data_IF_562291298749
#
_entry.id   IF_562291298749
#
_cell.length_a   1.000
_cell.length_b   1.000
_cell.length_c   1.000
_cell.angle_alpha   90.00
_cell.angle_beta   90.00
_cell.angle_gamma   90.00
#
_symmetry.space_group_name_H-M   'P 1'
#
loop_
_entity.id
_entity.type
_entity.pdbx_description
1 polymer ?
#
# COMPACT_ATOMS: atom_id res chain seq x y z
N UNK A 1 4.01 -5.92 42.51
CA UNK A 1 3.43 -5.95 41.34
C UNK A 1 2.90 -4.65 40.64
N UNK A 2 2.28 -3.70 41.15
CA UNK A 2 1.89 -2.26 41.11
C UNK A 2 2.99 -1.64 40.15
N UNK A 3 4.22 -1.51 40.51
CA UNK A 3 5.42 -1.32 39.39
C UNK A 3 5.49 -1.87 38.32
N UNK A 4 5.12 -2.70 38.58
CA UNK A 4 5.98 -3.44 37.26
C UNK A 4 4.59 -3.57 35.79
N UNK A 5 3.65 -3.34 36.69
CA UNK A 5 2.64 -3.15 35.41
C UNK A 5 2.65 -1.11 35.25
N UNK A 6 3.22 -0.92 36.20
CA UNK A 6 3.21 0.76 35.15
C UNK A 6 4.39 0.97 34.09
N UNK A 7 5.67 0.26 34.28
CA UNK A 7 6.43 -0.37 33.70
C UNK A 7 6.34 -0.28 31.99
N UNK A 8 4.82 -1.76 32.26
CA UNK A 8 4.94 -1.94 31.35
C UNK A 8 3.62 -1.12 30.41
N UNK A 9 3.02 -0.52 30.73
CA UNK A 9 2.01 0.86 30.79
C UNK A 9 3.34 1.68 29.83
N UNK A 10 4.06 2.67 30.50
CA UNK A 10 5.29 3.17 29.70
C UNK A 10 5.90 3.00 28.73
N UNK A 11 6.23 1.24 28.77
CA UNK A 11 7.01 0.66 27.32
C UNK A 11 5.91 0.64 26.21
N UNK A 12 4.39 0.27 26.61
CA UNK A 12 3.76 0.09 25.88
C UNK A 12 2.96 1.87 25.03
N UNK A 13 3.44 2.30 25.53
CA UNK A 13 3.01 3.75 24.84
C UNK A 13 4.17 3.86 24.77
N UNK A 14 5.74 3.70 24.93
CA UNK A 14 6.99 4.01 23.57
C UNK A 14 6.52 3.54 22.40
N UNK A 15 6.25 2.35 22.57
CA UNK A 15 5.94 1.25 21.04
C UNK A 15 4.55 1.83 20.38
N UNK A 16 3.85 2.38 21.20
CA UNK A 16 2.73 3.21 19.86
C UNK A 16 3.24 5.08 19.19
N UNK A 17 3.87 5.24 20.32
CA UNK A 17 4.42 6.44 19.56
C UNK A 17 5.80 6.19 18.65
N UNK A 18 6.35 4.95 18.77
CA UNK A 18 7.57 4.41 18.05
C UNK A 18 6.12 4.42 16.82
N UNK A 19 5.70 3.38 16.67
CA UNK A 19 4.43 2.80 15.76
C UNK A 19 3.93 4.00 14.59
N UNK A 20 3.62 5.41 15.68
CA UNK A 20 2.95 6.48 14.79
C UNK A 20 4.05 7.59 14.39
N UNK A 21 5.21 7.60 15.07
CA UNK A 21 6.34 8.53 14.47
C UNK A 21 7.06 7.79 14.00
N UNK A 22 7.16 6.74 13.01
CA UNK A 22 7.75 6.11 12.04
C UNK A 22 7.67 6.52 11.11
N UNK A 23 6.44 6.69 10.48
CA UNK A 23 6.05 7.55 9.03
C UNK A 23 5.98 9.02 9.23
N UNK A 24 5.93 9.50 10.25
CA UNK A 24 6.27 10.91 10.10
C UNK A 24 7.95 11.11 9.88
N UNK A 25 8.59 10.43 10.74
CA UNK A 25 9.58 10.71 10.56
C UNK A 25 10.56 10.28 9.53
N UNK A 26 9.68 9.42 8.48
CA UNK A 26 10.10 9.94 7.12
C UNK A 26 9.67 10.91 6.44
N UNK A 27 8.35 11.38 6.41
CA UNK A 27 7.91 12.38 5.83
C UNK A 27 8.75 13.72 5.99
N UNK A 28 9.01 14.01 7.35
CA UNK A 28 9.82 15.29 7.59
C UNK A 28 11.51 14.69 7.11
N UNK A 29 11.76 14.05 6.39
CA UNK A 29 12.97 13.73 6.46
C UNK A 29 13.73 13.46 7.28
N UNK A 30 13.48 13.33 8.32
CA UNK A 30 14.57 13.21 9.15
C UNK A 30 14.75 10.87 9.61
N UNK A 31 14.31 10.50 8.85
CA UNK A 31 14.68 9.18 8.52
C UNK A 31 14.27 8.72 6.88
N UNK A 32 15.52 7.86 6.69
CA UNK A 32 15.12 6.88 5.36
C UNK A 32 14.13 5.58 5.10
N UNK A 33 13.47 5.39 4.69
CA UNK A 33 12.67 4.31 4.47
C UNK A 33 12.60 3.05 5.72
N UNK A 34 14.40 2.69 5.00
CA UNK A 34 14.43 1.42 6.11
C UNK A 34 14.31 1.60 7.60
N UNK A 35 14.92 2.61 8.23
CA UNK A 35 14.76 3.41 9.56
C UNK A 35 12.98 3.39 9.91
N UNK A 36 12.45 4.18 8.84
CA UNK A 36 11.24 4.18 9.32
C UNK A 36 10.21 2.69 9.49
N UNK A 37 10.63 1.75 8.36
CA UNK A 37 10.17 0.30 8.43
C UNK A 37 10.75 -0.28 9.64
N UNK A 38 12.05 0.06 10.28
CA UNK A 38 12.29 -0.59 11.18
C UNK A 38 11.96 -0.18 12.65
N UNK A 39 11.56 1.01 12.96
CA UNK A 39 10.06 1.28 13.33
C UNK A 39 9.12 0.22 13.56
N UNK A 40 8.45 0.04 12.64
CA UNK A 40 7.26 -0.95 12.79
C UNK A 40 7.46 -1.96 13.40
N UNK A 41 8.65 -2.47 12.76
CA UNK A 41 9.27 -4.18 13.49
C UNK A 41 9.45 -4.21 15.14
N UNK A 42 9.83 -2.86 15.39
CA UNK A 42 10.35 -2.51 16.67
C UNK A 42 9.05 -2.05 17.59
N UNK A 43 8.11 -1.18 16.97
CA UNK A 43 6.77 -1.28 18.31
C UNK A 43 6.02 -2.64 17.94
N UNK A 44 6.30 -3.65 16.67
CA UNK A 44 5.27 -4.98 17.11
C UNK A 44 6.07 -5.91 17.66
N UNK A 45 7.06 -5.96 17.94
CA UNK A 45 7.64 -6.93 19.07
C UNK A 45 8.11 -6.67 20.68
N UNK A 46 7.96 -4.98 20.07
CA UNK A 46 8.28 -4.39 21.68
C UNK A 46 6.57 -4.51 21.92
N UNK A 47 5.20 -4.56 21.48
CA UNK A 47 4.23 -4.78 21.54
C UNK A 47 3.83 -6.58 21.93
N UNK A 48 4.11 -7.45 21.17
CA UNK A 48 4.11 -8.64 21.26
C UNK A 48 4.99 -9.03 22.79
N UNK A 49 6.21 -8.63 22.83
CA UNK A 49 6.66 -8.74 24.35
C UNK A 49 6.08 -8.27 25.55
N UNK A 50 5.30 -7.23 25.73
CA UNK A 50 4.17 -6.49 26.33
C UNK A 50 3.43 -7.72 26.64
N UNK A 51 2.70 -8.38 25.19
CA UNK A 51 1.38 -9.14 25.76
C UNK A 51 2.17 -10.54 26.57
N UNK A 52 3.30 -11.30 26.11
CA UNK A 52 3.86 -12.03 26.71
C UNK A 52 4.41 -11.78 28.52
N UNK A 53 4.89 -10.66 28.69
CA UNK A 53 4.91 -10.02 30.09
C UNK A 53 4.00 -9.51 30.82
N UNK A 54 2.86 -9.55 30.42
CA UNK A 54 1.10 -9.60 31.03
C UNK A 54 0.87 -10.69 31.52
N UNK A 55 0.82 -12.09 30.48
CA UNK A 55 0.55 -13.34 31.04
C UNK A 55 1.42 -13.86 31.77
N UNK A 56 2.95 -13.66 31.65
CA UNK A 56 4.26 -13.80 32.95
C UNK A 56 3.67 -12.92 34.14
N UNK A 57 3.34 -11.53 34.32
CA UNK A 57 2.56 -11.33 35.05
C UNK A 57 1.79 -11.80 35.68
N UNK A 58 0.36 -11.73 35.15
CA UNK A 58 -0.78 -12.67 35.79
C UNK A 58 -0.60 -14.02 36.06
N UNK A 59 0.29 -15.05 35.50
CA UNK A 59 0.75 -16.36 36.27
C UNK A 59 1.14 -16.12 37.34
N UNK A 60 2.41 -15.21 37.33
CA UNK A 60 2.98 -14.85 38.51
C UNK A 60 2.19 -14.15 40.00
N UNK A 61 1.56 -13.27 39.91
CA UNK A 61 0.08 -12.70 40.69
C UNK A 61 -0.16 -14.17 41.20
N UNK A 62 -0.49 -14.98 40.78
CA UNK A 62 -1.91 -15.93 40.39
C UNK A 62 -1.26 -16.84 41.42
N UNK A 63 -0.15 -17.30 41.40
CA UNK A 63 0.71 -18.32 41.81
C UNK A 63 0.97 -18.09 43.21
N UNK A 64 1.96 -16.59 42.83
CA UNK A 64 1.75 -16.24 44.19
C UNK A 64 1.06 -15.42 45.43
N UNK A 65 -0.19 -15.68 44.97
CA UNK A 65 -1.24 -14.88 45.55
C UNK A 65 -0.99 -13.37 45.99
N UNK A 66 -0.40 -12.77 45.11
CA UNK A 66 -0.54 -11.47 45.04
C UNK A 66 -1.47 -10.46 44.16
N UNK A 67 -1.59 -9.31 44.67
CA UNK A 67 -2.77 -8.69 44.82
C UNK A 67 -2.48 -8.07 43.11
N UNK A 68 -3.27 -8.22 41.83
CA UNK A 68 -3.12 -7.89 40.64
C UNK A 68 -3.98 -6.70 40.31
N UNK A 69 -3.46 -5.56 39.58
CA UNK A 69 -3.83 -4.37 39.12
C UNK A 69 -4.65 -4.60 37.37
N UNK A 70 -5.89 -5.42 37.59
CA UNK A 70 -6.70 -5.54 36.90
C UNK A 70 -6.80 -4.77 35.86
N UNK A 71 -7.50 -3.16 36.15
CA UNK A 71 -7.96 -1.57 35.56
C UNK A 71 -6.12 -1.48 34.61
N UNK A 72 -4.92 -1.73 35.11
CA UNK A 72 -3.75 -1.18 34.81
C UNK A 72 -3.45 -2.69 33.37
N UNK A 73 -3.51 -3.37 33.85
CA UNK A 73 -2.95 -5.19 32.97
C UNK A 73 -4.45 -4.61 31.72
N UNK A 74 -5.59 -4.14 31.79
CA UNK A 74 -6.75 -4.69 30.92
C UNK A 74 -6.16 -2.96 29.66
N UNK A 75 -6.04 -2.23 30.26
CA UNK A 75 -5.39 -1.00 29.36
C UNK A 75 -3.83 -1.31 28.93
N UNK A 76 -2.67 -1.92 29.82
CA UNK A 76 -1.65 -2.39 29.12
C UNK A 76 -1.94 -3.20 28.05
N UNK A 77 -3.03 -4.61 27.79
CA UNK A 77 -3.02 -4.99 27.05
C UNK A 77 -4.25 -4.47 25.50
N UNK A 78 -5.09 -4.01 25.90
CA UNK A 78 -5.53 -3.22 24.64
C UNK A 78 -4.52 -2.06 23.95
N UNK A 79 -3.69 -1.91 24.85
CA UNK A 79 -2.89 -0.48 23.75
C UNK A 79 -1.35 -1.97 23.22
N UNK A 80 -0.99 -2.50 23.81
CA UNK A 80 0.30 -4.03 23.10
C UNK A 80 -0.31 -4.47 22.11
N UNK A 81 -1.86 -4.18 22.01
CA UNK A 81 -2.61 -4.85 20.70
C UNK A 81 -2.52 -4.18 19.59
N UNK A 82 -2.47 -2.52 19.90
CA UNK A 82 -2.19 -1.86 18.87
C UNK A 82 -1.26 -1.55 17.57
N UNK A 83 0.06 -2.09 18.07
CA UNK A 83 0.97 -2.21 16.89
C UNK A 83 0.81 -3.76 16.64
N UNK A 84 0.61 -4.76 17.04
CA UNK A 84 0.57 -5.87 16.77
C UNK A 84 -0.69 -6.22 15.66
N UNK A 85 -1.65 -5.55 16.05
CA UNK A 85 -3.22 -5.62 15.26
C UNK A 85 -2.83 -4.64 14.09
N UNK A 86 -1.97 -3.80 13.87
CA UNK A 86 -1.85 -3.25 12.70
C UNK A 86 -0.74 -3.71 11.81
N UNK A 87 0.30 -4.39 12.25
CA UNK A 87 1.50 -4.63 11.85
C UNK A 87 1.18 -5.93 11.30
N UNK A 88 0.52 -6.89 12.13
CA UNK A 88 0.23 -8.33 11.60
C UNK A 88 -0.05 -8.96 10.30
N UNK A 89 -1.45 -7.99 9.86
CA UNK A 89 -2.27 -8.43 8.93
C UNK A 89 -1.07 -7.85 7.65
N UNK A 90 -0.03 -6.89 7.83
CA UNK A 90 0.65 -6.38 6.67
C UNK A 90 1.77 -7.67 6.51
N UNK A 91 2.30 -8.03 7.38
CA UNK A 91 3.08 -8.70 7.27
C UNK A 91 2.91 -10.57 6.70
N UNK A 92 1.52 -10.70 7.07
CA UNK A 92 0.45 -11.50 6.17
C UNK A 92 0.86 -11.54 4.77
N UNK A 93 0.02 -10.15 4.63
CA UNK A 93 0.06 -9.57 2.97
C UNK A 93 1.69 -9.58 2.36
N UNK A 94 2.36 -9.37 3.06
CA UNK A 94 3.90 -9.44 2.72
C UNK A 94 4.03 -10.77 2.31
N UNK A 95 3.41 -12.01 2.89
CA UNK A 95 3.67 -13.20 2.15
C UNK A 95 2.90 -13.91 1.30
N UNK A 96 2.20 -13.25 0.86
CA UNK A 96 0.86 -13.86 0.14
C UNK A 96 1.25 -12.84 -1.25
N UNK A 97 1.98 -12.27 -1.70
CA UNK A 97 1.78 -11.11 -2.88
C UNK A 97 3.43 -11.27 -3.14
N UNK A 98 4.11 -10.97 -4.56
CA UNK A 98 5.32 -11.10 -5.21
C UNK A 98 5.71 -9.63 -4.65
N UNK A 99 6.64 -9.45 -4.57
CA UNK A 99 7.43 -8.03 -4.07
C UNK A 99 7.87 -7.40 -5.38
N UNK A 100 6.48 -7.25 -5.83
CA UNK A 100 6.47 -6.13 -6.91
C UNK A 100 5.56 -4.80 -6.46
N UNK A 101 5.86 -3.47 -7.94
CA UNK A 101 5.45 -2.10 -7.42
C UNK A 101 5.02 -1.69 -8.87
N UNK A 102 5.26 -2.28 -9.79
CA UNK A 102 4.76 -2.19 -11.12
C UNK A 102 3.90 -3.04 -11.56
N UNK A 103 2.51 -2.54 -11.79
CA UNK A 103 1.87 -3.68 -12.30
C UNK A 103 0.52 -3.26 -13.29
N UNK A 104 0.49 -3.76 -14.69
CA UNK A 104 -0.38 -3.70 -15.77
C UNK A 104 -0.68 -4.56 -15.87
N UNK A 105 -2.31 -4.15 -17.06
CA UNK A 105 -3.04 -5.16 -17.60
C UNK A 105 -2.45 -5.58 -19.12
N UNK A 106 -1.63 -5.10 -19.66
CA UNK A 106 -0.84 -5.48 -20.67
C UNK A 106 0.54 -5.51 -20.59
N UNK A 107 1.08 -6.00 -20.14
CA UNK A 107 2.55 -6.70 -19.75
C UNK A 107 3.74 -6.72 -21.25
N UNK A 108 2.91 -7.07 -22.13
CA UNK A 108 3.53 -7.01 -23.29
C UNK A 108 3.25 -5.63 -23.88
N UNK A 109 2.76 -4.93 -23.55
CA UNK A 109 2.84 -3.71 -24.37
C UNK A 109 2.35 -2.55 -23.42
N UNK A 110 2.77 -2.35 -22.30
CA UNK A 110 2.88 -1.67 -20.83
C UNK A 110 2.28 0.13 -21.64
N UNK A 111 1.37 -0.09 -20.85
CA UNK A 111 1.38 2.05 -20.83
C UNK A 111 2.45 2.58 -20.26
N UNK A 112 2.97 4.07 -21.21
CA UNK A 112 3.99 4.69 -20.97
C UNK A 112 3.45 6.11 -20.61
N UNK A 113 3.93 6.48 -19.55
CA UNK A 113 3.93 7.86 -18.89
C UNK A 113 4.32 9.15 -19.56
N UNK A 114 3.11 10.20 -19.71
CA UNK A 114 3.57 11.51 -20.27
C UNK A 114 4.13 12.74 -19.76
N UNK A 115 3.16 13.24 -18.40
CA UNK A 115 3.66 13.76 -17.92
C UNK A 115 4.11 13.69 -16.14
N UNK A 116 3.33 12.80 -15.81
CA UNK A 116 4.10 12.03 -15.05
C UNK A 116 5.40 11.70 -14.17
N UNK A 117 6.17 10.88 -15.68
CA UNK A 117 7.47 11.76 -15.59
C UNK A 117 8.43 12.40 -15.25
N UNK A 118 7.82 13.41 -15.61
CA UNK A 118 8.39 14.88 -15.17
C UNK A 118 8.45 15.33 -13.85
N UNK A 119 7.62 14.45 -13.27
CA UNK A 119 7.05 15.22 -11.82
C UNK A 119 7.68 14.14 -10.87
N UNK A 120 8.84 12.76 -11.12
CA UNK A 120 9.26 11.92 -10.47
C UNK A 120 10.66 12.38 -9.87
N UNK A 121 10.98 13.31 -9.97
CA UNK A 121 12.40 13.75 -9.51
C UNK A 121 13.09 13.49 -8.29
N UNK A 122 12.18 12.69 -7.07
CA UNK A 122 12.59 11.91 -6.47
C UNK A 122 12.32 10.70 -6.12
N UNK A 123 11.81 9.88 -6.98
CA UNK A 123 11.03 8.75 -7.07
C UNK A 123 12.48 7.83 -7.04
N UNK A 124 12.73 6.82 -6.05
CA UNK A 124 13.94 5.43 -6.28
C UNK A 124 13.52 4.99 -7.47
N UNK A 125 12.10 4.65 -7.48
CA UNK A 125 12.01 3.11 -8.89
C UNK A 125 11.87 4.33 -9.90
N UNK A 126 12.57 3.69 -11.29
CA UNK A 126 12.02 4.42 -12.03
C UNK A 126 10.59 3.92 -13.04
N UNK A 127 10.58 4.37 -14.28
CA UNK A 127 9.04 3.90 -14.81
C UNK A 127 9.92 2.89 -16.50
N UNK A 128 10.70 2.16 -16.36
CA UNK A 128 10.91 1.02 -17.42
C UNK A 128 10.31 -0.01 -16.24
N UNK A 129 9.95 -1.09 -17.30
CA UNK A 129 9.24 -2.13 -16.79
C UNK A 129 9.75 -3.46 -16.74
N UNK A 130 9.74 -3.75 -15.26
CA UNK A 130 11.14 -4.56 -14.88
C UNK A 130 11.51 -4.02 -13.59
N UNK A 131 12.38 -4.26 -12.61
CA UNK A 131 12.81 -3.60 -11.55
C UNK A 131 14.37 -3.68 -11.32
N UNK A 132 15.16 -3.54 -10.48
CA UNK A 132 16.40 -3.63 -10.33
C UNK A 132 17.16 -4.75 -10.65
N UNK A 133 16.17 -6.12 -10.29
CA UNK A 133 16.28 -7.51 -9.62
C UNK A 133 15.75 -8.16 -11.29
N UNK A 134 14.77 -7.49 -11.84
CA UNK A 134 13.59 -8.70 -12.61
C UNK A 134 13.75 -7.48 -14.12
N UNK A 135 13.64 -8.55 -15.09
CA UNK A 135 13.00 -8.29 -16.07
C UNK A 135 12.00 -7.95 -16.86
N UNK A 136 11.64 -7.42 -17.71
CA UNK A 136 10.22 -7.52 -18.50
C UNK A 136 9.21 -8.39 -18.36
N UNK A 137 10.19 -9.41 -18.97
CA UNK A 137 9.58 -11.13 -18.60
C UNK A 137 9.62 -11.63 -17.17
N UNK A 138 10.53 -11.43 -16.57
CA UNK A 138 10.07 -12.37 -15.12
C UNK A 138 8.99 -11.18 -14.88
N UNK A 139 8.53 -10.22 -15.26
CA UNK A 139 7.31 -9.04 -14.67
C UNK A 139 6.18 -9.64 -15.11
N UNK A 140 6.25 -10.01 -16.17
CA UNK A 140 5.09 -10.35 -16.69
C UNK A 140 4.81 -11.75 -16.31
N UNK A 141 5.59 -13.13 -16.05
CA UNK A 141 5.30 -14.24 -15.46
C UNK A 141 5.12 -14.38 -13.71
N UNK A 142 5.36 -13.34 -13.24
CA UNK A 142 4.79 -13.14 -11.88
C UNK A 142 3.50 -12.36 -12.09
N UNK A 143 2.69 -11.56 -12.74
CA UNK A 143 1.70 -11.20 -12.72
C UNK A 143 1.09 -12.25 -13.74
N UNK A 144 1.31 -12.98 -14.35
CA UNK A 144 0.54 -14.46 -14.44
C UNK A 144 0.00 -15.17 -13.83
N UNK A 145 1.05 -15.06 -12.64
CA UNK A 145 1.06 -16.60 -11.81
C UNK A 145 0.07 -15.19 -10.68
N UNK A 146 0.43 -14.75 -10.11
CA UNK A 146 -0.47 -14.01 -9.03
C UNK A 146 -1.55 -12.73 -9.67
N UNK A 147 -1.66 -12.81 -10.64
CA UNK A 147 -2.39 -11.05 -10.78
C UNK A 147 -3.38 -11.89 -12.31
N UNK A 148 -3.48 -12.98 -12.34
CA UNK A 148 -4.24 -13.57 -14.04
C UNK A 148 -5.61 -13.13 -13.78
N UNK A 149 -5.89 -12.30 -13.82
CA UNK A 149 -7.38 -11.27 -14.07
C UNK A 149 -6.99 -9.68 -14.31
N UNK A 150 -6.02 -9.27 -14.28
CA UNK A 150 -5.53 -8.21 -14.89
C UNK A 150 -5.17 -7.82 -16.39
N UNK A 151 -6.48 -8.28 -16.58
CA UNK A 151 -6.16 -8.28 -18.27
C UNK A 151 -6.66 -7.19 -18.75
N UNK A 152 -6.39 -6.36 -20.08
CA UNK A 152 -6.98 -5.15 -21.35
C UNK A 152 -8.20 -5.07 -20.94
N UNK A 153 -8.66 -4.34 -20.79
CA UNK A 153 -10.01 -3.80 -20.89
C UNK A 153 -10.95 -3.50 -22.04
N UNK A 154 -12.04 -4.40 -22.16
CA UNK A 154 -12.90 -4.09 -23.70
C UNK A 154 -14.06 -3.11 -23.75
N UNK A 155 -14.48 -2.76 -24.15
CA UNK A 155 -15.34 -1.49 -24.20
C UNK A 155 -15.85 -1.13 -25.59
N UNK A 156 -17.80 -0.82 -25.94
CA UNK A 156 -18.13 -0.81 -26.71
C UNK A 156 -18.66 0.90 -26.97
N UNK A 157 -17.54 1.60 -25.50
CA UNK A 157 -17.53 2.98 -25.85
C UNK A 157 -16.83 3.28 -26.54
N UNK A 158 -16.66 4.69 -27.03
CA UNK A 158 -15.76 5.62 -28.29
C UNK A 158 -14.37 5.45 -27.27
N UNK A 159 -13.62 5.91 -27.86
CA UNK A 159 -12.24 6.68 -26.99
C UNK A 159 -12.61 7.41 -26.35
N UNK A 160 -13.30 8.59 -26.79
CA UNK A 160 -14.21 9.73 -26.18
C UNK A 160 -14.52 9.69 -24.54
N UNK A 161 -15.83 8.87 -25.02
CA UNK A 161 -16.60 8.28 -23.66
C UNK A 161 -15.71 7.68 -22.70
N UNK A 162 -14.97 6.76 -23.22
CA UNK A 162 -13.85 6.14 -22.51
C UNK A 162 -12.60 7.26 -21.75
N UNK A 163 -12.61 7.69 -22.45
CA UNK A 163 -11.43 8.39 -21.66
C UNK A 163 -12.28 9.24 -20.44
N UNK A 164 -13.46 10.33 -20.78
CA UNK A 164 -14.49 10.93 -19.93
C UNK A 164 -14.92 9.73 -18.53
N UNK A 165 -15.37 8.69 -18.66
CA UNK A 165 -15.58 8.11 -18.01
C UNK A 165 -14.63 7.61 -17.13
N UNK A 166 -12.59 7.46 -17.24
CA UNK A 166 -11.87 7.17 -16.88
C UNK A 166 -11.31 8.47 -15.98
N UNK A 167 -11.59 9.61 -16.49
CA UNK A 167 -10.83 10.61 -15.59
C UNK A 167 -12.31 10.49 -14.38
N UNK A 168 -13.98 10.32 -14.63
CA UNK A 168 -14.54 10.24 -13.45
C UNK A 168 -14.01 9.04 -11.95
N UNK A 169 -13.90 8.31 -12.94
CA UNK A 169 -13.58 7.01 -12.06
C UNK A 169 -12.40 7.32 -10.97
N UNK A 170 -11.52 7.48 -11.58
CA UNK A 170 -10.53 8.18 -10.72
C UNK A 170 -10.54 9.73 -10.18
N UNK A 171 -11.23 10.11 -10.68
CA UNK A 171 -12.07 11.36 -9.52
C UNK A 171 -12.31 10.68 -8.17
N UNK A 172 -13.51 10.09 -8.44
CA UNK A 172 -14.45 9.07 -7.61
C UNK A 172 -13.67 8.44 -6.46
N UNK A 173 -12.48 7.59 -7.25
CA UNK A 173 -11.05 7.46 -6.37
C UNK A 173 -10.85 7.89 -5.20
N UNK A 174 -10.88 9.12 -5.93
CA UNK A 174 -9.60 10.67 -4.86
C UNK A 174 -8.41 10.50 -5.44
N UNK A 175 -8.16 10.52 -6.65
CA UNK A 175 -6.63 10.29 -7.11
C UNK A 175 -6.95 11.78 -7.63
N UNK A 176 -5.48 12.17 -7.52
CA UNK A 176 -5.19 13.60 -8.14
C UNK A 176 -4.72 13.54 -9.87
N UNK A 177 -5.60 14.21 -10.67
CA UNK A 177 -5.84 13.72 -11.98
C UNK A 177 -4.70 15.20 -12.43
N UNK A 178 -3.45 14.42 -13.16
CA UNK A 178 -2.29 14.96 -13.36
C UNK A 178 -2.33 15.45 -15.02
N UNK A 179 -3.14 14.35 -15.99
CA UNK A 179 -3.07 14.81 -17.39
C UNK A 179 -4.36 14.16 -18.14
N UNK A 180 -5.20 14.83 -18.69
CA UNK A 180 -5.73 13.80 -19.30
C UNK A 180 -5.91 14.45 -21.11
N UNK A 181 -5.11 13.42 -21.94
CA UNK A 181 -4.78 14.12 -22.99
C UNK A 181 -5.57 13.33 -24.15
N UNK A 182 -6.91 13.99 -24.99
CA UNK A 182 -7.53 13.17 -25.73
C UNK A 182 -6.96 12.76 -26.90
N UNK A 183 -5.85 13.61 -27.65
CA UNK A 183 -4.87 13.07 -28.78
C UNK A 183 -4.35 11.75 -28.93
N UNK A 184 -3.70 12.04 -27.54
CA UNK A 184 -3.00 11.02 -26.96
C UNK A 184 -3.43 9.48 -26.38
N UNK A 185 -5.25 9.96 -26.02
CA UNK A 185 -5.56 8.83 -25.50
C UNK A 185 -5.29 8.22 -24.06
N UNK A 186 -5.23 9.20 -23.30
CA UNK A 186 -4.55 8.84 -22.17
C UNK A 186 -4.85 9.96 -20.76
N UNK A 187 -5.38 9.30 -20.02
CA UNK A 187 -5.70 9.67 -18.30
C UNK A 187 -4.27 9.43 -17.28
N UNK A 188 -3.88 10.33 -16.92
CA UNK A 188 -3.31 9.63 -15.93
C UNK A 188 -3.29 10.42 -14.49
N UNK A 189 -2.77 9.76 -13.30
CA UNK A 189 -3.08 10.07 -12.09
C UNK A 189 -2.25 9.95 -10.75
N UNK A 190 -2.43 10.24 -9.90
CA UNK A 190 -1.44 9.34 -8.46
C UNK A 190 -2.25 9.78 -7.44
N UNK A 191 -1.77 8.70 -7.28
CA UNK A 191 -2.51 8.31 -5.35
C UNK A 191 -1.73 8.84 -4.42
N UNK A 192 -1.87 9.35 -3.41
CA UNK A 192 -1.11 9.42 -1.95
C UNK A 192 -1.47 9.32 -1.10
N UNK A 193 -0.46 8.01 -0.59
CA UNK A 193 -0.67 7.58 1.34
C UNK A 193 -0.72 8.58 2.61
N UNK A 194 -1.85 9.02 2.99
CA UNK A 194 -1.64 9.60 4.00
C UNK A 194 -0.76 9.41 5.40
N UNK A 195 -0.32 8.34 5.56
CA UNK A 195 0.66 8.51 6.77
C UNK A 195 2.08 8.40 6.33
N UNK A 196 2.56 7.95 5.12
CA UNK A 196 4.04 8.12 4.64
C UNK A 196 3.66 8.98 3.68
N UNK A 197 2.81 9.19 2.87
CA UNK A 197 2.90 10.12 1.35
C UNK A 197 3.10 9.57 0.30
N UNK A 198 3.45 8.63 0.45
CA UNK A 198 3.99 7.15 -0.73
C UNK A 198 3.32 8.05 -2.05
N UNK A 199 3.96 7.80 -3.07
CA UNK A 199 3.04 8.22 -4.36
C UNK A 199 2.72 7.34 -5.16
N UNK A 200 2.17 6.74 -5.58
CA UNK A 200 1.93 6.04 -6.91
C UNK A 200 1.19 6.42 -7.72
N UNK A 201 1.56 6.32 -9.02
CA UNK A 201 1.27 6.54 -10.20
C UNK A 201 0.66 5.58 -10.75
N UNK A 202 -0.63 6.57 -11.85
CA UNK A 202 -1.73 5.67 -12.06
C UNK A 202 -1.74 5.95 -13.97
N UNK A 203 -1.67 5.22 -14.97
CA UNK A 203 -2.00 5.69 -16.19
C UNK A 203 -3.13 4.55 -16.88
N UNK A 204 -3.89 5.47 -17.72
CA UNK A 204 -5.08 4.86 -18.18
C UNK A 204 -4.90 4.71 -19.70
N UNK A 205 -4.40 4.01 -20.61
CA UNK A 205 -4.61 3.95 -22.26
C UNK A 205 -6.04 3.52 -22.93
N UNK A 206 -5.92 4.46 -23.77
CA UNK A 206 -7.74 4.09 -23.96
C UNK A 206 -6.96 4.21 -25.75
N UNK A 207 -7.42 3.06 -26.69
CA UNK A 207 -7.05 2.80 -27.80
C UNK A 207 -8.39 2.36 -29.15
N UNK A 208 -8.75 2.76 -29.44
CA UNK A 208 -9.24 1.52 -30.90
C UNK A 208 -8.90 0.76 -31.49
N UNK A 209 -9.03 -0.31 -31.23
CA UNK A 209 -8.46 -1.48 -32.05
C UNK A 209 -9.58 -2.30 -32.93
N UNK A 210 -9.53 -3.08 -34.48
CA UNK A 210 -11.10 -3.51 -34.42
C UNK A 210 -12.08 -3.93 -34.61
N UNK A 211 -12.58 -2.14 -34.20
CA UNK A 211 -13.87 -1.85 -33.73
C UNK A 211 -14.46 -1.99 -32.84
N UNK A 212 -13.35 -2.05 -31.79
CA UNK A 212 -13.48 -2.11 -30.28
C UNK A 212 -13.01 -1.17 -29.62
N UNK A 213 -12.81 -0.65 -28.09
CA UNK A 213 -12.02 0.56 -27.63
C UNK A 213 -11.23 -0.42 -26.60
N UNK A 214 -10.02 -0.54 -26.46
CA UNK A 214 -9.35 -1.05 -25.49
C UNK A 214 -8.71 -0.34 -24.53
N UNK A 215 -8.83 -0.80 -23.30
CA UNK A 215 -8.56 0.00 -21.92
C UNK A 215 -7.34 -0.66 -21.24
N UNK A 216 -6.26 -0.31 -21.45
CA UNK A 216 -4.98 -0.77 -20.88
C UNK A 216 -4.81 0.26 -19.53
N UNK A 217 -4.46 -0.57 -18.29
CA UNK A 217 -3.79 0.67 -17.10
C UNK A 217 -2.63 -0.15 -16.63
N UNK A 218 -1.58 0.98 -16.14
CA UNK A 218 -0.47 0.28 -15.60
C UNK A 218 -0.70 1.77 -13.94
N UNK A 219 0.20 1.31 -13.07
CA UNK A 219 0.39 1.18 -11.93
C UNK A 219 1.32 1.30 -11.09
N UNK A 220 2.40 2.23 -10.61
CA UNK A 220 3.74 2.12 -10.39
C UNK A 220 4.04 3.03 -9.29
N UNK A 221 4.59 2.45 -8.08
CA UNK A 221 5.02 3.02 -6.97
C UNK A 221 6.20 3.98 -6.90
N UNK A 222 6.26 5.04 -6.42
CA UNK A 222 7.25 5.62 -6.43
C UNK A 222 8.49 5.27 -5.99
N UNK A 223 8.81 4.40 -4.37
CA UNK A 223 9.22 3.98 -3.73
C UNK A 223 9.18 2.34 -3.13
N UNK A 224 9.90 1.82 -2.56
CA UNK A 224 9.57 0.27 -2.38
C UNK A 224 10.06 -0.68 -3.51
N UNK A 225 10.38 -2.02 -2.97
CA UNK A 225 9.96 -3.21 -4.05
C UNK A 225 9.35 -3.84 -4.21
N UNK A 226 7.94 -3.83 -3.15
CA UNK A 226 6.78 -4.27 -2.56
C UNK A 226 6.16 -3.34 -2.57
N UNK A 227 4.55 -3.08 -3.25
CA UNK A 227 3.69 -2.26 -2.69
C UNK A 227 2.18 -2.90 -2.11
N UNK A 228 2.70 -4.67 -1.40
CA UNK A 228 1.59 -5.25 -0.58
C UNK A 228 0.21 -5.28 -1.82
N UNK A 229 0.68 -5.34 -3.04
CA UNK A 229 -0.64 -5.85 -3.66
C UNK A 229 -1.75 -4.59 -4.24
N UNK A 230 -0.62 -2.98 -3.96
CA UNK A 230 -1.95 -2.10 -3.60
C UNK A 230 -2.10 -1.42 -5.28
N UNK A 231 -0.89 -1.80 -6.34
CA UNK A 231 -1.01 -1.04 -7.19
C UNK A 231 -2.39 -2.25 -8.22
N UNK A 232 -1.84 -3.67 -8.03
CA UNK A 232 -3.35 -4.82 -8.39
C UNK A 232 -4.62 -4.15 -8.01
N UNK A 233 -4.90 -4.21 -6.67
CA UNK A 233 -5.95 -3.56 -6.02
C UNK A 233 -6.69 -2.05 -6.69
N UNK A 234 -5.63 -1.17 -7.20
CA UNK A 234 -6.05 0.04 -7.52
C UNK A 234 -7.06 0.01 -8.95
N UNK A 235 -6.22 -0.77 -9.87
CA UNK A 235 -6.01 -1.27 -11.08
C UNK A 235 -8.01 -2.33 -10.94
N UNK A 236 -7.80 -3.32 -9.98
CA UNK A 236 -9.37 -3.80 -10.11
C UNK A 236 -10.50 -2.55 -9.81
N UNK A 237 -10.14 -2.41 -8.68
CA UNK A 237 -10.71 -0.84 -8.10
C UNK A 237 -11.32 -0.27 -9.53
N UNK A 238 -10.79 0.62 -9.99
CA UNK A 238 -10.60 1.31 -11.41
C UNK A 238 -11.76 0.26 -12.26
N UNK A 239 -11.35 -0.87 -12.70
CA UNK A 239 -12.22 -1.53 -13.74
C UNK A 239 -13.32 -1.95 -13.10
N UNK A 240 -13.90 -2.48 -12.31
CA UNK A 240 -15.06 -2.21 -10.93
C UNK A 240 -15.92 -1.29 -11.44
N UNK A 241 -15.26 0.40 -11.18
CA UNK A 241 -15.96 1.59 -10.93
C UNK A 241 -16.23 2.31 -12.88
N UNK A 242 -15.37 1.41 -13.63
CA UNK A 242 -15.33 1.77 -15.13
C UNK A 242 -16.49 0.47 -15.46
N UNK A 243 -16.68 -0.34 -15.14
CA UNK A 243 -18.05 -1.33 -15.37
C UNK A 243 -19.24 -1.23 -15.35
N UNK A 244 -19.17 -0.43 -13.90
CA UNK A 244 -20.35 0.29 -12.83
C UNK A 244 -19.93 1.78 -12.49
N UNK A 245 -20.59 2.33 -13.34
CA UNK A 245 -20.53 3.84 -13.38
C UNK A 245 -21.57 3.85 -12.44
N UNK A 246 -21.37 4.81 -11.49
CA UNK A 246 -22.48 5.66 -10.42
C UNK A 246 -23.09 6.14 -10.83
N UNK A 247 -24.70 6.00 -11.21
CA UNK A 247 -25.82 6.72 -11.46
C UNK A 247 -25.68 8.33 -10.76
#
# INVERSE_FOLDING_TARGET
MKTSTKVILVFVICQILILVGSPFGYRSGLFDLMTALGGFAIAFAGGALCLLAIVGLVIAGLVRKQPLDRGALIVATVLALVPVGFVLPQLQKANSVPPIHDITTNPMDPPVFFEIKKRRVHALNDLVYGDAERSAEDMEALQDEFYPDLETLLTPLTVAESLAQSEAVLRQMGLEIINVDPALGVVEATDTTQWFQFKDDLIVRIRSESGQTLIDLRSVSRVGQSDLGVNAERIRRFVQGFQSPSS
#
